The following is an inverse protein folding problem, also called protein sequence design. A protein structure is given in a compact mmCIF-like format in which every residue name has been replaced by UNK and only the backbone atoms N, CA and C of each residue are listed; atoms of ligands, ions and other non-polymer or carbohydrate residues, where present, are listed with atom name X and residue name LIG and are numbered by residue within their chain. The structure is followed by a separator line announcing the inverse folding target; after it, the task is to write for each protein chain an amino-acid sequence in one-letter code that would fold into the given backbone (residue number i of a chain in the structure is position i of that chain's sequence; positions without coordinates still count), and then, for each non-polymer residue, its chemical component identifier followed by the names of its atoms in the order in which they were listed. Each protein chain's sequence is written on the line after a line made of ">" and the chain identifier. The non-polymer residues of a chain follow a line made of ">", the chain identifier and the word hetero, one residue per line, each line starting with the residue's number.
data_IF_080248666098
#
_entry.id   IF_080248666098
#
_cell.length_a   1.000
_cell.length_b   1.000
_cell.length_c   1.000
_cell.angle_alpha   90.00
_cell.angle_beta   90.00
_cell.angle_gamma   90.00
#
_symmetry.space_group_name_H-M   'P 1'
#
loop_
_entity.id
_entity.type
_entity.pdbx_description
1 polymer ?
#
# COMPACT_ATOMS: atom_id res chain seq x y z
N UNK A 1 -11.34 -49.76 35.10
CA UNK A 1 -11.90 -48.79 34.16
C UNK A 1 -11.89 -48.77 32.93
N UNK A 2 -12.67 -48.93 32.37
CA UNK A 2 -13.38 -49.12 30.72
C UNK A 2 -12.94 -47.33 30.38
N UNK A 3 -11.59 -47.02 29.79
CA UNK A 3 -11.70 -46.32 28.45
C UNK A 3 -12.35 -46.54 27.27
N UNK A 4 -13.31 -45.19 27.73
CA UNK A 4 -14.40 -45.38 26.20
C UNK A 4 -13.62 -44.07 25.42
N UNK A 5 -13.23 -45.64 24.36
CA UNK A 5 -12.44 -44.67 23.10
C UNK A 5 -13.32 -44.11 21.92
N UNK A 6 -13.14 -42.82 21.45
CA UNK A 6 -13.69 -42.21 19.97
C UNK A 6 -14.06 -43.44 19.36
N UNK A 7 -14.90 -43.64 18.19
CA UNK A 7 -15.60 -44.74 17.33
C UNK A 7 -14.80 -44.29 16.14
N UNK A 8 -14.59 -45.01 14.79
CA UNK A 8 -13.47 -44.74 14.02
C UNK A 8 -15.01 -43.40 13.16
N UNK A 9 -16.19 -43.93 13.09
CA UNK A 9 -17.22 -43.18 12.68
C UNK A 9 -17.04 -41.85 13.08
N UNK A 10 -17.23 -41.29 14.52
CA UNK A 10 -17.31 -40.41 15.25
C UNK A 10 -16.01 -39.34 14.61
N UNK A 11 -14.57 -39.89 14.86
CA UNK A 11 -13.57 -39.51 14.56
C UNK A 11 -13.83 -38.94 12.69
N UNK A 12 -14.03 -39.66 11.65
CA UNK A 12 -15.01 -39.07 10.57
C UNK A 12 -15.97 -38.11 10.40
N UNK A 13 -16.88 -38.33 10.90
CA UNK A 13 -17.45 -36.57 11.31
C UNK A 13 -16.92 -35.57 11.96
N UNK A 14 -16.04 -35.40 12.82
CA UNK A 14 -15.55 -34.51 13.37
C UNK A 14 -14.93 -34.01 12.24
N UNK A 15 -13.89 -34.81 11.57
CA UNK A 15 -13.27 -34.77 10.60
C UNK A 15 -13.51 -33.72 9.46
N UNK A 16 -15.11 -34.54 8.81
CA UNK A 16 -15.94 -33.94 7.87
C UNK A 16 -16.71 -32.80 8.34
N UNK A 17 -16.43 -32.48 9.67
CA UNK A 17 -17.19 -31.15 10.10
C UNK A 17 -15.67 -29.96 9.89
N UNK A 18 -14.72 -30.62 10.25
CA UNK A 18 -13.82 -29.22 10.74
C UNK A 18 -13.44 -28.75 9.25
N UNK A 19 -13.22 -29.83 8.32
CA UNK A 19 -13.10 -29.57 6.32
C UNK A 19 -14.13 -28.30 6.50
N UNK A 20 -15.65 -28.74 6.37
CA UNK A 20 -16.14 -28.24 6.30
C UNK A 20 -16.27 -26.75 6.60
N UNK A 21 -15.85 -26.60 7.71
CA UNK A 21 -15.57 -25.42 8.66
C UNK A 21 -14.15 -24.59 7.87
N UNK A 22 -13.57 -24.99 7.95
CA UNK A 22 -12.17 -24.45 7.18
C UNK A 22 -12.20 -24.26 5.86
N UNK A 23 -13.34 -24.74 5.34
CA UNK A 23 -13.36 -24.25 3.51
C UNK A 23 -13.89 -22.54 3.95
N UNK A 24 -14.39 -22.68 4.81
CA UNK A 24 -15.28 -20.98 4.47
C UNK A 24 -14.12 -20.13 5.77
N UNK A 25 -13.97 -20.62 6.94
CA UNK A 25 -12.84 -19.50 7.30
C UNK A 25 -11.71 -19.05 6.82
N UNK A 26 -10.62 -20.54 5.71
CA UNK A 26 -9.97 -19.56 5.39
C UNK A 26 -9.26 -18.57 4.74
N UNK A 27 -10.04 -18.54 3.35
CA UNK A 27 -10.68 -17.51 2.98
C UNK A 27 -10.49 -16.10 3.51
N UNK A 28 -11.60 -16.19 4.79
CA UNK A 28 -12.06 -14.90 5.04
C UNK A 28 -10.44 -14.31 6.38
N UNK A 29 -10.00 -15.18 6.75
CA UNK A 29 -8.75 -14.83 7.34
C UNK A 29 -7.57 -14.51 6.23
N UNK A 30 -7.42 -15.23 5.24
CA UNK A 30 -6.93 -14.49 4.29
C UNK A 30 -6.89 -12.90 3.28
N UNK A 31 -8.59 -12.54 3.54
CA UNK A 31 -9.01 -11.30 3.09
C UNK A 31 -8.59 -10.61 4.64
N UNK A 32 -8.57 -10.89 5.13
CA UNK A 32 -8.62 -9.85 6.74
C UNK A 32 -7.32 -9.12 6.76
N UNK A 33 -6.14 -10.43 6.63
CA UNK A 33 -4.68 -10.23 6.49
C UNK A 33 -4.63 -9.18 5.24
N UNK A 34 -5.07 -9.57 4.38
CA UNK A 34 -4.53 -8.79 3.01
C UNK A 34 -5.06 -7.56 2.80
N UNK A 35 -5.88 -7.42 3.84
CA UNK A 35 -6.33 -5.85 4.01
C UNK A 35 -5.86 -5.16 4.95
N UNK A 36 -5.08 -5.73 6.01
CA UNK A 36 -4.27 -4.94 7.05
C UNK A 36 -3.03 -4.89 6.58
N UNK A 37 -2.39 -5.72 5.59
CA UNK A 37 -1.12 -5.37 4.84
C UNK A 37 -1.50 -4.09 4.10
N UNK A 38 -2.66 -4.46 3.31
CA UNK A 38 -3.06 -3.27 1.93
C UNK A 38 -2.70 -1.73 2.79
N UNK A 39 -3.53 -2.18 3.73
CA UNK A 39 -3.57 -0.75 5.12
C UNK A 39 -2.53 0.00 5.38
N UNK A 40 -1.81 -0.98 5.83
CA UNK A 40 -0.20 -0.60 6.11
C UNK A 40 0.84 -0.01 5.30
N UNK A 41 0.77 -0.96 4.29
CA UNK A 41 1.50 -0.52 2.79
C UNK A 41 1.11 1.00 2.33
N UNK A 42 -0.38 1.03 2.28
CA UNK A 42 -0.82 2.27 1.73
C UNK A 42 -0.26 3.78 2.36
N UNK A 43 -0.56 3.53 4.11
CA UNK A 43 0.07 4.24 4.76
C UNK A 43 1.49 4.74 4.36
N UNK A 44 2.20 3.76 4.35
CA UNK A 44 3.87 3.72 4.35
C UNK A 44 4.05 4.86 3.44
N UNK A 45 2.97 4.90 1.76
CA UNK A 45 3.12 5.66 0.55
C UNK A 45 2.74 6.64 1.20
N UNK A 46 1.63 6.97 1.47
CA UNK A 46 0.97 8.07 1.84
C UNK A 46 2.03 8.69 3.31
N UNK A 47 2.76 8.45 3.88
CA UNK A 47 3.47 8.88 4.63
C UNK A 47 5.05 9.56 4.05
N UNK A 48 5.40 8.60 3.08
CA UNK A 48 6.48 8.80 2.63
C UNK A 48 6.39 10.52 1.46
N UNK A 49 5.24 10.45 0.84
CA UNK A 49 4.47 11.45 -0.11
C UNK A 49 4.45 12.71 1.13
N UNK A 50 3.76 12.99 2.09
CA UNK A 50 3.50 13.65 2.94
C UNK A 50 5.33 14.58 3.89
N UNK A 51 6.26 13.57 3.72
CA UNK A 51 7.59 13.66 4.26
C UNK A 51 8.23 14.03 2.89
N UNK A 52 8.23 13.80 1.82
CA UNK A 52 8.50 14.37 0.73
C UNK A 52 8.00 16.09 0.32
N UNK A 53 6.66 16.23 0.71
CA UNK A 53 6.35 17.58 0.36
C UNK A 53 6.90 18.65 2.01
N UNK A 54 6.65 17.46 2.98
CA UNK A 54 7.40 18.61 3.99
C UNK A 54 8.51 18.70 3.82
N UNK A 55 9.75 17.85 3.33
CA UNK A 55 11.31 18.45 3.57
C UNK A 55 10.93 19.21 2.77
N UNK A 56 10.18 19.72 1.16
CA UNK A 56 10.65 20.66 0.40
C UNK A 56 10.08 22.05 0.84
N UNK A 57 9.15 22.38 1.93
CA UNK A 57 8.86 23.75 2.22
C UNK A 57 9.83 23.67 3.23
N UNK A 58 10.23 22.42 4.25
CA UNK A 58 11.29 23.17 5.20
C UNK A 58 12.53 23.88 4.73
N UNK A 59 12.98 23.17 3.55
CA UNK A 59 13.94 23.80 2.78
C UNK A 59 14.25 23.87 2.07
N UNK A 60 12.76 24.56 1.67
CA UNK A 60 12.59 25.56 0.54
C UNK A 60 13.14 24.98 -0.89
N UNK A 61 13.42 23.56 -1.57
CA UNK A 61 14.52 23.18 -2.01
C UNK A 61 13.34 22.53 -3.01
N UNK A 62 13.71 21.74 -4.54
CA UNK A 62 12.90 21.10 -5.22
C UNK A 62 13.10 19.24 -4.08
N UNK A 63 12.53 18.42 -3.78
CA UNK A 63 12.73 17.28 -3.07
C UNK A 63 11.47 16.31 -3.80
N UNK A 64 12.00 15.44 -4.41
CA UNK A 64 11.36 14.21 -5.79
C UNK A 64 10.91 13.06 -4.53
N UNK A 65 10.15 12.52 -4.66
CA UNK A 65 9.81 10.85 -4.08
C UNK A 65 8.86 9.98 -5.57
N UNK A 66 10.17 8.90 -5.43
CA UNK A 66 10.26 8.21 -6.81
C UNK A 66 9.87 6.93 -6.11
N UNK A 67 8.90 6.55 -6.99
CA UNK A 67 7.86 5.42 -6.55
C UNK A 67 8.24 3.95 -7.48
N UNK A 68 9.10 2.93 -7.09
CA UNK A 68 8.76 1.95 -8.14
C UNK A 68 7.63 0.71 -7.80
N UNK A 69 7.74 0.07 -9.18
CA UNK A 69 6.75 -0.91 -8.94
C UNK A 69 6.49 -2.14 -8.71
N UNK A 70 7.97 -2.19 -7.61
CA UNK A 70 8.58 -3.19 -6.54
C UNK A 70 7.83 -2.59 -5.19
N UNK A 71 7.27 -1.92 -5.35
CA UNK A 71 6.65 -1.35 -4.17
C UNK A 71 7.90 -0.69 -3.24
N UNK A 72 8.71 0.12 -3.74
CA UNK A 72 9.90 0.54 -2.76
C UNK A 72 9.81 2.03 -3.67
N UNK A 73 10.45 2.98 -2.21
CA UNK A 73 10.59 4.28 -2.90
C UNK A 73 11.47 5.08 -1.66
N UNK A 74 12.12 5.69 -2.76
CA UNK A 74 13.15 6.97 -1.89
C UNK A 74 12.55 8.34 -1.81
N UNK A 75 12.95 9.03 -1.26
CA UNK A 75 12.96 10.40 -1.64
C UNK A 75 14.43 11.35 -1.14
N UNK A 76 14.31 12.04 -2.55
CA UNK A 76 15.81 12.51 -2.37
C UNK A 76 15.44 14.19 -2.75
N UNK A 77 16.66 15.12 -2.19
CA UNK A 77 17.10 16.33 -2.68
C UNK A 77 17.04 16.58 -4.38
N UNK A 78 17.48 18.28 -4.84
CA UNK A 78 17.69 18.80 -5.70
C UNK A 78 18.73 17.81 -6.17
N UNK A 79 19.84 17.42 -5.29
CA UNK A 79 21.44 16.59 -5.59
C UNK A 79 21.30 15.23 -5.37
N UNK A 80 20.08 14.91 -5.78
CA UNK A 80 19.93 13.66 -4.64
C UNK A 80 20.48 12.64 -4.24
N UNK A 81 20.63 13.25 -3.10
CA UNK A 81 20.86 12.58 -1.95
C UNK A 81 19.64 12.16 -1.29
N UNK A 82 19.74 10.88 -0.87
CA UNK A 82 18.68 10.17 -0.23
C UNK A 82 18.26 10.53 0.92
N UNK A 83 17.33 11.17 1.27
CA UNK A 83 16.73 11.78 2.51
C UNK A 83 15.71 10.48 3.62
N UNK A 84 15.26 9.86 3.06
CA UNK A 84 14.40 8.43 2.99
C UNK A 84 14.52 7.68 1.85
N UNK A 85 14.65 6.44 2.30
CA UNK A 85 14.39 5.13 1.29
C UNK A 85 13.53 3.96 2.25
N UNK A 86 12.59 3.25 1.47
CA UNK A 86 12.11 2.43 2.20
C UNK A 86 11.61 0.82 1.08
N UNK A 87 11.78 -0.28 1.41
CA UNK A 87 11.93 -1.18 0.49
C UNK A 87 10.17 -1.51 1.35
N UNK A 88 9.16 -1.83 0.34
CA UNK A 88 8.12 -2.47 1.26
C UNK A 88 8.06 -4.00 1.50
N UNK A 89 7.58 -4.60 2.02
CA UNK A 89 7.73 -5.91 2.68
C UNK A 89 6.95 -6.62 2.49
N UNK A 90 7.27 -8.36 1.59
CA UNK A 90 6.45 -9.13 1.43
C UNK A 90 6.24 -9.21 -0.02
N UNK A 91 6.00 -8.49 -0.57
CA UNK A 91 5.66 -8.32 -2.68
C UNK A 91 4.81 -8.93 -3.03
N UNK A 92 3.44 -8.49 -1.83
CA UNK A 92 2.42 -8.83 -1.83
C UNK A 92 1.42 -7.53 -2.45
N UNK A 93 1.81 -6.90 -2.13
CA UNK A 93 1.21 -5.17 -3.07
C UNK A 93 1.88 -4.90 -4.19
N UNK A 94 0.84 -4.90 -5.67
CA UNK A 94 1.71 -4.46 -6.23
C UNK A 94 0.97 -2.61 -6.64
N UNK A 95 1.96 -2.24 -7.03
CA UNK A 95 2.25 -0.45 -7.45
C UNK A 95 1.81 -0.69 -9.32
N UNK A 96 0.71 0.26 -10.01
CA UNK A 96 0.49 0.17 -11.21
C UNK A 96 1.37 1.24 -11.76
N UNK A 97 2.09 1.83 -11.66
CA UNK A 97 3.39 2.45 -12.17
C UNK A 97 4.27 2.83 -11.47
N UNK A 98 5.65 3.11 -12.41
CA UNK A 98 6.80 3.53 -11.40
C UNK A 98 6.52 4.92 -11.79
N UNK A 99 6.97 5.93 -10.45
CA UNK A 99 5.96 7.71 -10.33
C UNK A 99 6.94 8.18 -9.38
N UNK A 100 7.13 9.49 -10.33
CA UNK A 100 8.46 10.47 -9.74
C UNK A 100 7.38 11.53 -9.80
N UNK A 101 7.24 12.34 -8.43
CA UNK A 101 6.93 13.27 -7.86
C UNK A 101 7.29 14.53 -7.05
N UNK A 102 8.10 15.26 -8.07
CA UNK A 102 8.69 16.24 -7.50
C UNK A 102 8.07 17.44 -6.67
N UNK A 103 8.44 17.60 -5.58
CA UNK A 103 7.70 19.00 -4.59
C UNK A 103 8.41 20.31 -4.65
N UNK A 104 8.00 21.03 -4.56
CA UNK A 104 9.18 22.83 -4.59
C UNK A 104 8.72 23.23 -2.89
N UNK A 105 9.51 24.32 -3.09
CA UNK A 105 9.52 24.76 -1.54
C UNK A 105 8.01 25.30 -1.36
N UNK A 106 7.17 25.48 -2.05
CA UNK A 106 5.82 26.25 -1.82
C UNK A 106 4.82 24.75 -1.48
N UNK A 107 5.69 23.55 -1.34
CA UNK A 107 4.94 22.43 -1.23
C UNK A 107 3.85 22.29 -2.29
N UNK A 108 4.09 22.81 -3.66
CA UNK A 108 2.99 21.95 -4.86
C UNK A 108 3.76 21.30 -5.30
N UNK A 109 3.16 20.82 -6.30
CA UNK A 109 3.78 19.54 -7.18
C UNK A 109 4.36 20.76 -8.47
N UNK A 110 5.77 20.60 -8.47
CA UNK A 110 6.76 21.26 -9.38
C UNK A 110 6.00 20.52 -11.01
N UNK A 111 6.40 21.73 -11.51
CA UNK A 111 5.63 22.00 -13.33
C UNK A 111 7.12 20.97 -13.75
N UNK A 112 8.01 21.03 -13.53
CA UNK A 112 8.97 19.66 -13.77
C UNK A 112 8.52 18.59 -13.54
N UNK A 113 7.83 18.33 -12.91
CA UNK A 113 7.44 16.48 -12.51
C UNK A 113 6.65 16.00 -13.62
N UNK A 114 6.76 15.31 -14.83
CA UNK A 114 6.32 14.65 -15.85
C UNK A 114 5.39 13.86 -15.60
N UNK A 115 5.09 13.18 -14.22
CA UNK A 115 4.00 12.47 -14.45
C UNK A 115 2.63 12.72 -13.12
N UNK A 116 3.11 14.07 -12.88
CA UNK A 116 2.07 14.28 -11.96
C UNK A 116 2.12 15.80 -11.82
N UNK A 117 2.08 16.67 -13.12
CA UNK A 117 2.19 17.93 -13.23
C UNK A 117 0.33 18.35 -12.93
N UNK A 118 -0.39 17.93 -13.28
CA UNK A 118 -1.73 18.07 -13.55
C UNK A 118 -2.55 17.67 -12.15
N UNK A 119 -2.21 16.80 -11.51
CA UNK A 119 -2.26 15.43 -10.39
C UNK A 119 -2.22 14.33 -10.80
N UNK A 120 -2.22 13.04 -10.22
CA UNK A 120 -2.19 11.83 -10.10
C UNK A 120 -2.65 11.40 -9.28
N UNK A 121 -2.60 9.62 -9.92
CA UNK A 121 -3.32 8.89 -8.88
C UNK A 121 -2.93 7.52 -8.73
N UNK A 122 -2.04 6.78 -7.88
CA UNK A 122 -0.91 5.83 -7.33
C UNK A 122 -2.14 4.77 -6.86
N UNK A 123 -2.33 3.70 -7.84
CA UNK A 123 -3.52 2.24 -7.29
C UNK A 123 -2.36 1.71 -6.66
N UNK A 124 -2.86 1.35 -5.34
CA UNK A 124 -2.30 -0.21 -5.04
C UNK A 124 -3.09 -1.38 -4.87
N UNK A 125 -2.50 -2.75 -5.76
CA UNK A 125 -3.43 -4.06 -5.46
C UNK A 125 -2.87 -5.19 -5.08
N UNK A 126 -3.40 -5.79 -4.23
CA UNK A 126 -3.23 -6.72 -3.47
C UNK A 126 -4.67 -8.19 -4.14
N UNK A 127 -4.26 -9.54 -3.87
CA UNK A 127 -4.76 -10.43 -4.67
C UNK A 127 -6.38 -11.26 -4.02
N UNK A 128 -6.17 -10.65 -2.48
CA UNK A 128 -6.99 -10.91 -1.17
C UNK A 128 -7.81 -9.90 -0.89
N UNK A 129 -7.39 -8.84 -1.09
CA UNK A 129 -7.89 -7.30 -0.77
C UNK A 129 -8.05 -6.19 -1.69
N UNK A 130 -9.43 -5.85 -1.60
CA UNK A 130 -9.56 -4.58 -2.57
C UNK A 130 -8.37 -3.78 -3.09
N UNK A 131 -8.43 -2.36 -4.26
CA UNK A 131 -6.83 -1.81 -4.39
C UNK A 131 -7.74 -0.42 -3.39
N UNK A 132 -6.34 0.04 -3.24
CA UNK A 132 -6.73 1.71 -2.48
C UNK A 132 -5.74 2.48 -3.97
N UNK A 133 -6.66 3.11 -3.46
CA UNK A 133 -5.55 4.61 -4.25
C UNK A 133 -5.26 5.74 -3.68
N UNK A 134 -4.08 6.53 -4.41
CA UNK A 134 -3.52 7.98 -3.13
C UNK A 134 -3.78 8.92 -4.21
N UNK A 135 -4.46 9.92 -4.53
CA UNK A 135 -4.42 10.72 -5.02
C UNK A 135 -3.28 12.24 -4.41
N UNK A 136 -3.01 12.42 -5.45
CA UNK A 136 -1.84 14.03 -5.47
C UNK A 136 -2.42 14.83 -6.21
N UNK A 137 -3.08 16.22 -5.71
CA UNK A 137 -3.03 17.20 -6.79
C UNK A 137 -2.10 18.03 -6.96
N UNK A 138 -2.00 18.56 -8.37
CA UNK A 138 -1.00 20.38 -8.20
C UNK A 138 -0.36 20.97 -7.45
N UNK A 139 -1.78 21.32 -6.32
CA UNK A 139 -1.59 21.89 -5.54
C UNK A 139 -0.67 21.48 -3.89
N UNK A 140 -0.23 19.98 -4.25
CA UNK A 140 0.27 19.14 -3.12
C UNK A 140 -0.30 18.68 -2.26
N UNK A 141 -1.79 18.45 -2.44
CA UNK A 141 -2.66 18.32 -1.79
C UNK A 141 -2.38 16.39 -1.63
N UNK A 142 -2.27 15.80 -0.71
CA UNK A 142 -2.17 14.08 -0.81
C UNK A 142 -2.89 13.16 -0.07
N UNK A 143 -3.88 12.84 -0.54
CA UNK A 143 -5.19 12.24 0.13
C UNK A 143 -5.54 10.69 -0.60
N UNK A 144 -6.69 10.54 -0.33
CA UNK A 144 -7.47 9.25 -0.70
C UNK A 144 -8.04 9.78 -2.14
N UNK A 145 -7.76 8.55 -3.14
CA UNK A 145 -8.54 8.91 -4.60
C UNK A 145 -9.69 9.12 -4.02
N UNK A 146 -10.52 9.83 -4.79
CA UNK A 146 -12.29 9.95 -4.93
C UNK A 146 -12.61 9.36 -6.70
N UNK A 147 -11.99 8.34 -7.04
CA UNK A 147 -12.10 7.77 -7.98
C UNK A 147 -13.26 7.00 -7.73
N UNK A 148 -14.81 7.37 -8.53
CA UNK A 148 -16.11 6.95 -8.00
C UNK A 148 -16.31 5.56 -7.90
N UNK A 149 -17.65 5.18 -7.11
CA UNK A 149 -17.88 4.18 -7.64
C UNK A 149 -18.80 4.25 -8.83
N UNK A 150 -18.55 3.31 -9.79
CA UNK A 150 -19.49 2.78 -10.81
C UNK A 150 -18.97 1.38 -11.26
#
# INVERSE_FOLDING_TARGET
>A
MRYRGFTLIELLVTIAVIVIMATIAVPGFQSMMASNQMATEYNEILSGLNYARSEAIKRRELVTFDLDQGWSYQVVDSEANVLRQRSGGSGKVNVSADLAITFNGAGRVDDGSTDCSSGCTITLSHDYSSAKAIAVSRFGRVGKSLAEGA
#
